data_IF_906281405679
#
_entry.id   IF_906281405679
#
_cell.length_a   1.000
_cell.length_b   1.000
_cell.length_c   1.000
_cell.angle_alpha   90.00
_cell.angle_beta   90.00
_cell.angle_gamma   90.00
#
_symmetry.space_group_name_H-M   'P 1'
#
loop_
_entity.id
_entity.type
_entity.pdbx_description
1 polymer ?
#
# COMPACT_ATOMS: atom_id res chain seq x y z
N UNK A 1 14.28 -3.93 -7.88
CA UNK A 1 13.06 -3.97 -7.57
C UNK A 1 11.89 -3.06 -6.95
N UNK A 2 11.13 -2.53 -7.44
CA UNK A 2 10.06 -2.20 -6.84
C UNK A 2 9.83 -1.97 -5.70
N UNK A 3 9.66 -0.90 -4.72
CA UNK A 3 9.43 -1.07 -3.26
C UNK A 3 7.86 -0.87 -2.59
N UNK A 4 7.70 -1.05 -1.75
CA UNK A 4 6.01 -0.87 -1.56
C UNK A 4 5.91 -0.05 -0.10
N UNK A 5 6.59 1.27 -0.30
CA UNK A 5 6.63 2.18 0.87
C UNK A 5 5.10 2.35 1.98
N UNK A 6 5.17 1.81 2.93
CA UNK A 6 3.78 2.55 3.74
C UNK A 6 4.22 3.49 4.31
N UNK A 7 3.50 4.44 4.53
CA UNK A 7 3.49 5.91 5.35
C UNK A 7 1.77 5.93 6.19
N UNK A 8 2.10 5.60 7.35
CA UNK A 8 0.52 5.66 8.55
C UNK A 8 0.76 6.89 9.18
N UNK A 9 -0.07 7.81 8.89
CA UNK A 9 -0.03 9.09 9.46
C UNK A 9 -1.22 8.44 10.61
N UNK A 10 -1.88 9.90 11.49
CA UNK A 10 -2.90 9.89 12.65
C UNK A 10 -4.63 9.72 12.27
N UNK A 11 -4.72 9.70 10.74
CA UNK A 11 -5.77 9.97 10.13
C UNK A 11 -5.77 8.82 9.07
N UNK A 12 -4.80 8.94 8.33
CA UNK A 12 -4.63 8.93 6.90
C UNK A 12 -3.90 7.30 6.99
N UNK A 13 -3.43 6.38 5.81
CA UNK A 13 -2.76 5.83 5.48
C UNK A 13 -2.59 5.75 3.85
N UNK A 14 -0.91 5.71 3.61
CA UNK A 14 -0.81 5.75 1.85
C UNK A 14 -0.04 4.72 1.69
N UNK A 15 0.09 4.03 1.06
CA UNK A 15 1.14 2.95 0.25
C UNK A 15 1.11 3.96 -1.47
N UNK A 16 3.19 3.56 -1.57
CA UNK A 16 3.61 3.73 -2.83
C UNK A 16 4.83 2.99 -3.32
N UNK A 17 4.41 2.67 -4.57
CA UNK A 17 5.17 1.44 -5.47
C UNK A 17 6.23 2.50 -5.66
N UNK A 18 7.30 2.60 -5.18
CA UNK A 18 8.87 3.29 -5.93
C UNK A 18 9.70 2.23 -6.56
N UNK A 19 10.18 2.70 -7.43
CA UNK A 19 11.59 2.15 -8.17
C UNK A 19 12.28 2.95 -8.13
N UNK A 20 13.34 2.50 -7.14
CA UNK A 20 14.85 3.44 -6.54
C UNK A 20 15.54 3.08 -8.33
N UNK A 21 15.67 2.56 -9.14
CA UNK A 21 16.69 2.65 -9.94
C UNK A 21 16.42 3.83 -11.32
N UNK A 22 14.55 4.10 -11.16
CA UNK A 22 14.34 5.34 -11.88
C UNK A 22 14.07 6.54 -10.73
N UNK A 23 14.21 6.69 -9.71
CA UNK A 23 13.81 7.48 -8.64
C UNK A 23 12.27 7.44 -9.03
N UNK A 24 11.52 7.46 -9.32
CA UNK A 24 9.88 7.26 -9.55
C UNK A 24 8.77 6.59 -9.02
N UNK A 25 7.96 7.30 -8.70
CA UNK A 25 7.03 6.73 -8.17
C UNK A 25 5.99 6.27 -9.27
N UNK A 26 5.50 4.88 -9.03
CA UNK A 26 5.11 3.92 -10.59
C UNK A 26 3.25 4.16 -10.34
N UNK A 27 2.95 3.76 -8.83
CA UNK A 27 1.57 3.46 -8.38
C UNK A 27 1.23 4.04 -7.07
N UNK A 28 0.41 4.90 -6.63
CA UNK A 28 -0.07 5.44 -4.86
C UNK A 28 -1.42 5.21 -4.90
N UNK A 29 -1.57 4.63 -3.83
CA UNK A 29 -3.36 4.59 -3.01
C UNK A 29 -2.82 5.01 -1.48
N UNK A 30 -4.25 6.00 -1.36
CA UNK A 30 -4.22 6.46 0.06
C UNK A 30 -6.03 6.37 0.51
N UNK A 31 -6.50 6.56 1.20
CA UNK A 31 -7.57 6.46 2.41
C UNK A 31 -8.08 8.14 2.03
N UNK A 32 -7.21 8.84 1.78
CA UNK A 32 -7.90 10.45 2.05
C UNK A 32 -8.53 10.64 0.45
N UNK A 33 -8.47 10.28 -0.68
CA UNK A 33 -9.38 10.62 -1.63
C UNK A 33 -10.86 9.42 -0.90
N UNK A 34 -10.92 8.75 0.02
CA UNK A 34 -11.56 7.43 0.01
C UNK A 34 -12.42 8.08 1.26
N UNK A 35 -12.77 9.18 2.16
CA UNK A 35 -12.97 9.56 3.26
C UNK A 35 -14.55 9.26 3.00
N UNK A 36 -15.49 8.96 2.09
CA UNK A 36 -16.92 8.27 2.18
C UNK A 36 -17.30 6.94 2.83
N UNK A 37 -16.42 6.24 3.40
CA UNK A 37 -17.02 4.98 4.03
C UNK A 37 -16.86 5.26 5.36
N UNK A 38 -17.71 4.52 6.38
CA UNK A 38 -18.07 4.61 7.46
C UNK A 38 -16.92 3.63 7.96
N UNK A 39 -15.89 2.96 7.90
CA UNK A 39 -14.74 1.93 7.72
C UNK A 39 -14.01 2.10 9.04
N UNK A 40 -13.61 1.31 9.51
CA UNK A 40 -12.13 1.67 10.51
C UNK A 40 -11.21 1.68 9.43
N UNK A 41 -10.46 2.44 10.62
CA UNK A 41 -9.03 2.45 10.45
C UNK A 41 -7.82 1.33 9.63
N UNK A 42 -8.27 0.24 10.43
CA UNK A 42 -7.65 -1.39 9.62
C UNK A 42 -8.43 -1.68 8.79
N UNK A 43 -9.64 -1.39 8.11
CA UNK A 43 -10.52 -1.61 7.09
C UNK A 43 -9.95 -0.91 5.89
N UNK A 44 -10.00 0.64 6.13
CA UNK A 44 -9.05 1.28 5.02
C UNK A 44 -7.97 0.95 4.87
N UNK A 45 -7.23 0.58 5.63
CA UNK A 45 -5.44 0.34 5.52
C UNK A 45 -5.76 -1.01 3.98
N UNK A 46 -6.53 -2.00 4.47
CA UNK A 46 -6.85 -2.96 3.99
C UNK A 46 -6.81 -2.45 2.49
N UNK A 47 -8.28 -2.02 2.26
CA UNK A 47 -8.67 -1.41 0.83
C UNK A 47 -7.86 -0.88 0.40
N UNK A 48 -6.52 -0.15 0.96
CA UNK A 48 -5.72 0.86 0.30
C UNK A 48 -4.86 -0.11 0.01
N UNK A 49 -4.72 -1.32 0.29
CA UNK A 49 -2.86 -2.34 -0.23
C UNK A 49 -3.70 -3.04 -1.16
N UNK A 50 -5.54 -3.55 -1.19
CA UNK A 50 -5.93 -4.12 -2.44
C UNK A 50 -5.71 -3.44 -3.74
N UNK A 51 -5.92 -1.71 -3.68
CA UNK A 51 -5.74 -1.04 -4.75
C UNK A 51 -4.78 -0.34 -4.94
N UNK A 52 -3.76 -0.76 -4.42
CA UNK A 52 -2.33 -0.49 -4.81
C UNK A 52 -1.53 -1.79 -5.37
N UNK A 53 -2.20 -3.45 -5.25
CA UNK A 53 -1.53 -3.95 -5.90
C UNK A 53 -3.13 -4.03 -7.26
N UNK A 54 -3.68 -3.98 -7.34
CA UNK A 54 -4.54 -3.70 -8.73
C UNK A 54 -4.01 -2.99 -9.69
N UNK A 55 -3.47 -1.28 -8.99
CA UNK A 55 -2.52 -0.62 -9.92
C UNK A 55 -1.05 -1.47 -10.26
N UNK A 56 -0.38 -2.10 -9.51
CA UNK A 56 0.58 -2.85 -9.61
C UNK A 56 0.48 -3.41 -10.51
N UNK A 57 -0.55 -4.66 -10.42
CA UNK A 57 -0.89 -5.26 -11.67
C UNK A 57 -0.90 -4.45 -12.95
N UNK A 58 -1.96 -3.62 -13.26
CA UNK A 58 -1.88 -2.83 -14.14
C UNK A 58 -0.58 -2.51 -15.14
N UNK A 59 0.61 -2.58 -13.79
CA UNK A 59 1.46 -1.82 -14.56
C UNK A 59 2.24 -2.42 -14.79
N UNK A 60 1.91 -4.00 -14.51
CA UNK A 60 3.29 -5.25 -14.65
C UNK A 60 4.07 -5.46 -13.73
N UNK A 61 3.71 -5.52 -12.43
CA UNK A 61 4.99 -5.13 -11.20
C UNK A 61 3.91 -6.59 -10.97
N UNK A 62 4.53 -7.48 -10.33
CA UNK A 62 3.78 -8.48 -9.43
C UNK A 62 4.97 -9.17 -8.21
N UNK A 63 5.91 -8.19 -8.07
CA UNK A 63 6.71 -8.28 -6.94
C UNK A 63 7.44 -7.25 -6.32
N UNK A 64 7.00 -7.16 -5.48
CA UNK A 64 7.59 -5.48 -4.82
C UNK A 64 8.37 -6.03 -3.17
N UNK A 65 9.35 -5.22 -2.99
CA UNK A 65 9.34 -5.38 -1.54
C UNK A 65 8.49 -4.06 -0.44
N UNK A 66 8.56 -4.75 0.66
CA UNK A 66 7.47 -4.28 1.36
C UNK A 66 8.69 -3.76 2.38
N UNK A 67 8.27 -2.25 2.32
CA UNK A 67 8.89 -1.63 2.95
C UNK A 67 7.93 -0.98 3.81
N UNK A 68 8.27 -1.03 5.16
CA UNK A 68 7.21 -0.47 6.80
C UNK A 68 8.05 0.76 6.66
N UNK A 69 8.62 1.69 6.19
CA UNK A 69 8.59 3.36 6.74
C UNK A 69 9.21 3.27 8.05
N UNK A 70 9.76 2.16 8.98
CA UNK A 70 10.15 2.52 10.07
C UNK A 70 8.66 2.44 11.27
N UNK A 71 8.09 2.00 10.33
CA UNK A 71 6.63 1.44 11.72
C UNK A 71 6.93 0.16 12.11
N UNK A 72 6.41 -0.25 13.21
CA UNK A 72 5.51 -1.96 14.12
C UNK A 72 5.28 -2.41 12.37
N UNK A 73 5.50 -3.94 11.95
CA UNK A 73 4.59 -4.39 11.51
C UNK A 73 2.67 -5.11 12.44
N UNK A 74 2.28 -3.94 12.51
CA UNK A 74 1.46 -4.49 13.11
C UNK A 74 -0.13 -3.30 12.89
N UNK A 75 -1.49 -3.58 13.09
CA UNK A 75 -2.39 -2.62 13.01
C UNK A 75 -2.85 -2.80 11.65
N UNK A 76 -2.45 -1.40 11.35
CA UNK A 76 -2.73 -1.06 9.62
C UNK A 76 -1.37 -1.52 8.83
N UNK A 77 -0.29 -1.50 9.79
CA UNK A 77 0.38 -1.69 8.55
C UNK A 77 0.88 -3.26 8.08
N UNK A 78 0.25 -4.25 8.92
CA UNK A 78 -0.36 -5.42 8.97
C UNK A 78 -1.48 -5.29 8.12
N UNK A 79 -2.66 -4.78 7.62
CA UNK A 79 -3.55 -4.93 7.03
C UNK A 79 -3.09 -4.27 5.59
N UNK A 80 -2.71 -3.09 5.41
CA UNK A 80 -1.69 -2.78 3.72
C UNK A 80 -0.98 -4.14 3.47
N UNK A 81 0.07 -5.01 4.01
CA UNK A 81 0.61 -5.66 3.47
C UNK A 81 -0.51 -6.99 3.18
N UNK A 82 -1.37 -7.40 3.87
CA UNK A 82 -2.41 -8.60 3.97
C UNK A 82 -3.01 -8.25 2.36
N UNK A 83 -3.97 -6.88 2.56
CA UNK A 83 -4.39 -6.40 1.71
C UNK A 83 -3.86 -6.73 -0.06
N UNK A 84 -2.22 -5.68 0.14
CA UNK A 84 -1.48 -5.86 -1.07
C UNK A 84 -1.53 -7.33 -1.79
N UNK A 85 -0.73 -8.32 -0.66
CA UNK A 85 -0.92 -9.72 -0.88
C UNK A 85 -2.01 -10.30 -1.26
N UNK A 86 -3.49 -10.30 -0.79
CA UNK A 86 -4.57 -10.54 -1.61
C UNK A 86 -4.82 -9.86 -2.90
N UNK A 87 -4.50 -8.81 -3.13
CA UNK A 87 -4.92 -7.94 -4.45
C UNK A 87 -3.75 -9.27 -5.27
N UNK A 88 -2.76 -9.63 -5.18
CA UNK A 88 -1.62 -10.96 -5.92
C UNK A 88 -0.52 -9.99 -5.88
N UNK A 89 0.18 -9.33 -5.35
CA UNK A 89 1.14 -8.63 -5.07
C UNK A 89 2.03 -9.67 -4.17
N UNK A 90 3.23 -10.20 -5.09
CA UNK A 90 4.21 -11.07 -3.71
C UNK A 90 5.13 -9.89 -3.01
N UNK A 91 5.44 -9.95 -1.44
CA UNK A 91 5.52 -9.10 -0.86
C UNK A 91 6.24 -9.82 0.18
#
# INVERSE_FOLDING_TARGET
MPRLAVFRSSKYIYAQIIDDEKAATICAASDAAQVKAKKTKAERAREVGIEIAKQAKKAGIEKVVFDRGGFQYHGRIKEVAEGAREGGLVL
#
